data_IF_356008044666
#
_entry.id   IF_356008044666
#
_cell.length_a   1.000
_cell.length_b   1.000
_cell.length_c   1.000
_cell.angle_alpha   90.00
_cell.angle_beta   90.00
_cell.angle_gamma   90.00
#
_symmetry.space_group_name_H-M   'P 1'
#
loop_
_entity.id
_entity.type
_entity.pdbx_description
1 polymer ?
#
# COMPACT_ATOMS: atom_id res chain seq x y z
N UNK A 1 25.25 2.09 -10.45
CA UNK A 1 25.48 2.79 -8.79
C UNK A 1 24.02 2.54 -8.50
N UNK A 2 23.53 1.50 -7.59
CA UNK A 2 22.97 1.34 -6.51
C UNK A 2 23.03 2.25 -5.63
N UNK A 3 22.06 3.13 -5.34
CA UNK A 3 22.11 4.37 -4.25
C UNK A 3 20.81 3.20 -3.09
N UNK A 4 21.53 3.44 -2.21
CA UNK A 4 20.79 3.08 -1.07
C UNK A 4 19.70 3.67 -0.97
N UNK A 5 18.36 3.10 -1.67
CA UNK A 5 17.42 3.70 -1.37
C UNK A 5 16.49 3.25 0.16
N UNK A 6 16.42 3.94 1.17
CA UNK A 6 16.33 3.40 2.70
C UNK A 6 14.64 3.95 2.77
N UNK A 7 14.30 4.76 1.51
CA UNK A 7 13.06 4.67 1.53
C UNK A 7 11.80 3.63 0.94
N UNK A 8 10.70 3.28 1.94
CA UNK A 8 10.06 2.72 1.93
C UNK A 8 8.36 2.77 1.36
N UNK A 9 7.86 2.99 0.16
CA UNK A 9 6.68 2.80 -0.35
C UNK A 9 5.44 1.69 0.36
N UNK A 10 3.98 2.60 0.67
CA UNK A 10 3.68 1.76 1.55
C UNK A 10 2.40 2.20 0.97
N UNK A 11 1.74 1.02 0.02
CA UNK A 11 0.40 1.69 -0.79
C UNK A 11 -0.43 0.78 0.20
N UNK A 12 -1.73 2.33 0.32
CA UNK A 12 -2.92 1.40 1.20
C UNK A 12 -4.09 1.39 0.54
N UNK A 13 -4.97 0.67 0.32
CA UNK A 13 -6.53 1.43 0.38
C UNK A 13 -7.31 0.86 1.72
N UNK A 14 -7.74 2.60 0.69
CA UNK A 14 -8.64 3.14 2.42
C UNK A 14 -9.84 2.42 2.78
N UNK A 15 -10.26 2.31 4.24
CA UNK A 15 -11.24 1.49 4.46
C UNK A 15 -12.43 2.23 4.29
N UNK A 16 -12.09 3.72 4.59
CA UNK A 16 -13.27 4.72 4.38
C UNK A 16 -13.48 4.92 2.93
N UNK A 17 -13.00 5.06 1.76
CA UNK A 17 -13.27 5.35 0.75
C UNK A 17 -12.65 4.78 -0.32
N UNK A 18 -11.86 3.76 -0.34
CA UNK A 18 -11.65 2.76 -0.90
C UNK A 18 -10.76 3.08 -2.00
N UNK A 19 -10.08 4.53 -1.90
CA UNK A 19 -8.77 4.82 -2.72
C UNK A 19 -7.79 4.18 -2.52
N UNK A 20 -6.74 3.73 -3.27
CA UNK A 20 -5.13 3.12 -2.97
C UNK A 20 -4.25 4.75 -2.82
N UNK A 21 -4.01 4.82 -1.63
CA UNK A 21 -2.82 6.00 -1.32
C UNK A 21 -1.45 5.38 -1.39
N UNK A 22 -0.37 6.11 -1.48
CA UNK A 22 0.86 5.82 -1.84
C UNK A 22 1.40 6.71 -0.81
N UNK A 23 2.07 6.04 0.39
CA UNK A 23 2.91 6.86 2.15
C UNK A 23 4.15 6.15 1.44
N UNK A 24 5.62 7.78 1.24
CA UNK A 24 7.27 7.06 1.55
C UNK A 24 7.32 7.00 2.77
N UNK A 25 7.77 5.95 3.22
CA UNK A 25 8.45 6.15 4.52
C UNK A 25 9.68 6.30 4.36
N UNK A 26 10.77 7.10 5.03
CA UNK A 26 11.96 7.17 5.36
C UNK A 26 12.33 6.26 6.47
N UNK A 27 13.00 5.52 6.23
CA UNK A 27 13.65 4.34 7.79
C UNK A 27 14.33 6.02 8.77
N UNK A 28 15.05 6.88 8.19
CA UNK A 28 15.72 7.68 8.88
C UNK A 28 14.82 8.32 9.66
N UNK A 29 13.43 8.88 8.75
CA UNK A 29 12.68 9.59 10.22
C UNK A 29 11.85 8.56 11.00
N UNK A 30 11.46 7.60 10.40
CA UNK A 30 10.91 6.32 11.51
C UNK A 30 11.75 5.95 13.29
N UNK A 31 12.97 5.40 12.66
CA UNK A 31 14.03 6.19 13.54
C UNK A 31 14.44 6.69 14.41
N UNK A 32 14.24 8.28 14.19
CA UNK A 32 13.64 9.24 14.95
C UNK A 32 12.75 9.76 15.65
N UNK A 33 11.44 9.10 14.90
CA UNK A 33 10.36 9.56 15.49
C UNK A 33 9.60 8.50 15.72
N UNK A 34 10.03 7.04 15.95
CA UNK A 34 9.49 5.75 16.57
C UNK A 34 8.23 5.33 15.76
N UNK A 35 7.66 6.07 15.10
CA UNK A 35 5.99 5.91 14.78
C UNK A 35 5.80 7.18 14.01
N UNK A 36 5.44 6.62 12.69
CA UNK A 36 4.64 7.39 11.96
C UNK A 36 3.09 7.08 11.36
N UNK A 37 1.81 8.25 11.29
CA UNK A 37 0.80 7.98 10.99
C UNK A 37 0.60 8.08 9.57
N UNK A 38 -0.41 6.98 9.07
CA UNK A 38 -0.71 7.15 7.48
C UNK A 38 -1.91 7.64 7.28
N UNK A 39 -2.26 8.65 6.88
CA UNK A 39 -4.00 9.01 6.61
C UNK A 39 -4.29 9.28 5.10
N UNK A 40 -5.03 8.73 4.45
CA UNK A 40 -5.78 8.83 3.47
C UNK A 40 -5.85 10.70 2.73
N UNK A 41 -5.98 10.83 1.32
CA UNK A 41 -6.26 12.19 1.13
C UNK A 41 -7.67 12.44 1.40
N UNK A 42 -8.70 11.69 1.93
CA UNK A 42 -9.79 11.63 2.79
C UNK A 42 -10.07 12.48 4.16
N UNK A 43 -8.82 12.18 4.88
CA UNK A 43 -8.70 12.75 6.39
C UNK A 43 -8.83 11.43 7.04
N UNK A 44 -9.07 10.17 6.40
CA UNK A 44 -8.96 9.09 7.72
C UNK A 44 -7.90 8.70 8.10
N UNK A 45 -7.41 8.32 8.86
CA UNK A 45 -6.24 7.44 9.29
C UNK A 45 -6.26 6.20 8.52
N UNK A 46 -5.20 5.52 8.06
CA UNK A 46 -5.42 4.08 7.34
C UNK A 46 -4.87 2.89 8.19
N UNK A 47 -3.99 3.71 8.16
CA UNK A 47 -2.13 2.91 8.97
C UNK A 47 -1.74 3.47 9.78
N UNK A 48 -0.65 2.99 11.10
CA UNK A 48 0.21 3.42 11.52
C UNK A 48 0.89 2.58 11.64
N UNK A 49 2.66 2.93 11.27
CA UNK A 49 3.65 2.42 11.53
C UNK A 49 4.66 2.84 12.46
N UNK A 50 5.10 1.55 13.12
CA UNK A 50 6.13 1.95 14.39
C UNK A 50 7.56 1.41 14.18
N UNK A 51 8.27 1.62 14.85
CA UNK A 51 9.48 1.12 15.04
C UNK A 51 9.61 0.38 16.29
N UNK A 52 10.48 -0.92 16.93
CA UNK A 52 10.72 -1.73 17.76
C UNK A 52 12.31 -1.91 17.78
N UNK A 53 12.83 -1.73 18.87
CA UNK A 53 14.59 -1.99 18.70
C UNK A 53 15.20 -1.76 17.45
N UNK A 54 14.80 -0.47 16.70
CA UNK A 54 15.80 0.07 15.53
C UNK A 54 15.74 -1.42 14.26
N UNK A 55 15.03 -2.55 14.56
CA UNK A 55 15.52 -3.86 13.58
C UNK A 55 13.74 -4.31 13.41
N UNK A 56 12.75 -4.02 14.21
CA UNK A 56 11.31 -4.48 13.67
C UNK A 56 10.35 -3.60 13.64
N UNK A 57 9.77 -3.14 12.62
CA UNK A 57 8.69 -2.35 11.82
C UNK A 57 7.17 -3.21 12.24
N UNK A 58 6.80 -2.29 13.34
CA UNK A 58 5.13 -2.77 13.24
C UNK A 58 4.05 -1.63 12.61
N UNK A 59 3.53 -2.73 11.94
CA UNK A 59 2.20 -1.79 10.93
C UNK A 59 0.72 -2.32 11.68
N UNK A 60 0.46 -1.31 12.00
CA UNK A 60 -1.02 -1.46 12.13
C UNK A 60 -1.52 -1.02 11.46
N UNK A 61 -2.96 -1.47 10.56
CA UNK A 61 -4.18 -1.24 9.42
C UNK A 61 -5.29 -1.81 9.44
N UNK A 62 -5.80 -0.90 9.45
CA UNK A 62 -7.91 -0.81 9.51
C UNK A 62 -7.93 -1.55 7.87
N UNK A 63 -8.89 -2.50 8.52
CA UNK A 63 -9.29 -3.60 7.31
C UNK A 63 -10.89 -3.24 6.71
N UNK A 64 -10.82 -2.86 5.60
CA UNK A 64 -12.20 -2.54 4.79
C UNK A 64 -13.33 -3.83 4.74
N UNK A 65 -12.20 -5.07 4.81
CA UNK A 65 -12.85 -6.14 4.34
C UNK A 65 -13.54 -6.91 5.45
N UNK A 66 -12.71 -6.88 6.39
CA UNK A 66 -13.47 -7.79 7.84
C UNK A 66 -13.66 -6.82 9.00
N UNK A 67 -13.94 -5.70 8.71
CA UNK A 67 -13.92 -4.66 10.14
C UNK A 67 -12.98 -4.21 11.11
N UNK A 68 -12.05 -4.97 11.56
CA UNK A 68 -11.16 -4.80 12.26
C UNK A 68 -9.88 -4.08 11.63
N UNK A 69 -8.68 -3.68 12.88
CA UNK A 69 -7.66 -3.67 12.64
C UNK A 69 -7.08 -4.76 12.91
N UNK A 70 -5.75 -4.95 11.71
CA UNK A 70 -4.65 -5.99 11.89
C UNK A 70 -3.32 -5.44 12.41
N UNK A 71 -2.65 -6.14 13.10
CA UNK A 71 -1.26 -6.07 12.91
C UNK A 71 -0.22 -6.91 12.60
N UNK A 72 0.84 -6.08 12.06
CA UNK A 72 1.62 -7.26 11.25
C UNK A 72 3.11 -6.52 11.62
N UNK A 73 4.20 -7.47 11.53
CA UNK A 73 4.97 -7.34 12.71
C UNK A 73 6.17 -7.90 11.42
N UNK A 74 7.08 -7.02 11.18
CA UNK A 74 8.29 -7.32 10.06
C UNK A 74 9.94 -6.96 10.53
N UNK A 75 10.85 -7.79 10.05
CA UNK A 75 12.05 -7.68 10.42
C UNK A 75 12.38 -6.21 9.08
N UNK A 76 13.21 -5.29 9.58
CA UNK A 76 13.41 -4.25 8.44
C UNK A 76 14.23 -5.06 7.29
N UNK A 77 15.33 -5.81 7.88
CA UNK A 77 16.16 -6.34 6.82
C UNK A 77 15.43 -7.47 5.79
N UNK A 78 14.31 -7.77 6.49
CA UNK A 78 13.70 -8.82 5.52
C UNK A 78 12.91 -7.77 4.72
N UNK A 79 12.34 -6.97 4.99
CA UNK A 79 11.84 -6.06 4.40
C UNK A 79 12.62 -5.17 3.38
N UNK A 80 13.68 -4.96 3.48
CA UNK A 80 14.45 -4.19 2.60
C UNK A 80 15.33 -5.31 1.50
N UNK A 81 15.30 -6.45 1.87
CA UNK A 81 15.53 -7.19 1.14
C UNK A 81 14.72 -7.55 -0.10
N UNK A 82 13.76 -8.03 0.18
CA UNK A 82 12.44 -8.21 -1.12
C UNK A 82 12.39 -6.95 -1.27
N UNK A 83 11.48 -7.29 -2.48
CA UNK A 83 11.56 -6.50 -3.68
C UNK A 83 9.92 -5.55 -3.59
N UNK A 84 9.04 -6.04 -2.71
CA UNK A 84 7.39 -5.98 -2.25
C UNK A 84 7.31 -7.04 -1.50
N UNK A 85 6.46 -6.22 -0.50
CA UNK A 85 5.73 -7.74 0.51
C UNK A 85 4.53 -7.33 0.79
N UNK A 86 3.38 -7.80 0.29
CA UNK A 86 2.32 -8.03 0.44
C UNK A 86 1.45 -8.50 1.52
N UNK A 87 0.89 -7.64 2.65
CA UNK A 87 0.15 -7.79 3.41
C UNK A 87 -1.44 -8.14 3.04
N UNK A 88 -1.71 -9.60 3.85
CA UNK A 88 -3.35 -9.79 3.29
C UNK A 88 -4.01 -9.75 4.65
N UNK A 89 -4.89 -9.42 4.67
CA UNK A 89 -6.03 -10.05 5.78
C UNK A 89 -6.51 -11.61 6.01
N UNK A 90 -5.99 -11.54 7.51
CA UNK A 90 -5.72 -13.13 7.83
C UNK A 90 -7.10 -13.95 7.79
N UNK A 91 -8.27 -13.24 7.91
CA UNK A 91 -9.87 -13.52 7.83
C UNK A 91 -9.95 -14.17 5.97
N UNK A 92 -9.83 -13.33 5.38
CA UNK A 92 -10.41 -13.01 3.96
C UNK A 92 -9.09 -13.65 3.04
N UNK A 93 -8.15 -13.50 3.51
CA UNK A 93 -7.10 -13.51 1.95
C UNK A 93 -6.65 -12.06 1.38
N UNK A 94 -7.92 -10.97 1.59
CA UNK A 94 -8.11 -9.83 0.56
C UNK A 94 -6.32 -9.01 0.87
N UNK A 95 -5.79 -8.03 -0.13
CA UNK A 95 -4.52 -7.50 -0.06
C UNK A 95 -5.14 -6.48 0.87
N UNK A 96 -4.44 -6.24 2.00
CA UNK A 96 -4.59 -4.83 2.47
C UNK A 96 -3.68 -3.88 2.23
N UNK A 97 -2.34 -4.33 1.70
CA UNK A 97 -1.46 -3.55 1.63
C UNK A 97 -0.06 -4.09 1.15
N UNK A 98 0.23 -2.85 0.00
CA UNK A 98 1.79 -3.53 -0.97
C UNK A 98 3.33 -2.43 -0.26
N UNK A 99 4.05 -3.14 -0.01
CA UNK A 99 4.89 -2.14 1.00
C UNK A 99 6.53 -2.95 0.16
N UNK A 100 7.45 -1.64 -0.25
CA UNK A 100 8.99 -2.05 -0.50
C UNK A 100 9.17 -1.01 -1.42
N UNK A 101 10.32 -1.32 -2.32
CA UNK A 101 10.88 -0.31 -3.03
C UNK A 101 10.11 0.16 -3.92
N UNK A 102 10.07 1.53 -4.20
CA UNK A 102 8.41 2.07 -4.96
C UNK A 102 8.28 2.00 -6.26
N UNK A 103 9.06 1.74 -7.45
CA UNK A 103 9.46 0.89 -8.59
C UNK A 103 8.44 -0.25 -8.41
N UNK A 104 9.10 -0.90 -7.37
CA UNK A 104 8.47 -2.11 -7.61
C UNK A 104 6.97 -2.44 -6.80
N UNK A 105 6.70 -1.42 -6.15
CA UNK A 105 5.38 -1.47 -4.95
C UNK A 105 3.99 -0.69 -6.07
N UNK A 106 4.59 0.08 -7.50
CA UNK A 106 3.94 1.25 -7.93
C UNK A 106 3.42 0.17 -9.40
N UNK A 107 4.21 -0.78 -10.06
CA UNK A 107 4.00 -1.73 -10.95
C UNK A 107 3.62 -2.52 -10.45
N UNK A 108 3.42 -3.21 -9.55
CA UNK A 108 2.38 -4.50 -9.08
C UNK A 108 1.01 -3.59 -8.39
N UNK A 109 1.10 -2.74 -7.82
CA UNK A 109 -0.52 -1.57 -7.99
C UNK A 109 -1.12 -1.59 -9.02
N UNK A 110 -0.57 -1.03 -10.25
CA UNK A 110 -1.09 -0.82 -11.23
C UNK A 110 -1.08 -2.38 -11.81
N UNK A 111 -0.87 -3.60 -11.79
CA UNK A 111 -1.22 -4.66 -12.32
C UNK A 111 -2.15 -5.22 -11.59
N UNK A 112 -2.07 -4.62 -10.30
CA UNK A 112 -3.48 -5.20 -9.88
C UNK A 112 -4.78 -4.37 -10.11
N UNK A 113 -4.37 -3.11 -9.80
CA UNK A 113 -5.75 -2.49 -10.47
C UNK A 113 -6.13 -2.97 -11.71
N UNK A 114 -5.12 -3.17 -12.71
CA UNK A 114 -5.61 -3.58 -14.10
C UNK A 114 -6.26 -4.76 -14.20
N UNK A 115 -5.46 -6.09 -13.80
CA UNK A 115 -6.60 -7.19 -13.43
C UNK A 115 -7.87 -6.97 -12.95
N UNK A 116 -7.78 -6.50 -12.03
CA UNK A 116 -9.30 -6.08 -11.50
C UNK A 116 -10.30 -5.53 -12.20
N UNK A 117 -9.86 -4.62 -12.79
CA UNK A 117 -10.83 -3.78 -13.71
C UNK A 117 -11.34 -4.97 -15.26
N UNK A 118 -10.06 -5.71 -15.35
CA UNK A 118 -10.87 -6.70 -16.84
C UNK A 118 -11.36 -8.27 -15.80
N UNK A 119 -11.52 -8.04 -14.51
CA UNK A 119 -12.65 -8.74 -13.81
C UNK A 119 -13.51 -8.22 -14.04
N UNK A 120 -13.68 -7.22 -13.62
CA UNK A 120 -15.29 -6.56 -13.50
C UNK A 120 -15.65 -6.13 -14.56
N UNK A 121 -15.37 -6.34 -15.80
CA UNK A 121 -15.43 -6.21 -17.15
C UNK A 121 -15.98 -7.38 -17.68
N UNK A 122 -15.31 -8.86 -17.58
CA UNK A 122 -15.64 -9.74 -17.82
C UNK A 122 -17.15 -10.19 -17.13
N UNK A 123 -17.08 -9.90 -15.73
CA UNK A 123 -18.48 -9.60 -14.86
C UNK A 123 -19.55 -8.83 -15.63
N UNK A 124 -19.43 -8.03 -16.38
CA UNK A 124 -20.38 -6.84 -16.84
C UNK A 124 -21.02 -5.85 -15.70
N UNK A 125 -19.64 -5.97 -14.83
CA UNK A 125 -20.10 -4.42 -14.22
C UNK A 125 -19.68 -3.46 -14.42
N UNK A 126 -18.79 -3.50 -15.34
CA UNK A 126 -18.14 -2.00 -16.20
C UNK A 126 -19.37 -1.76 -17.47
N UNK A 127 -19.62 -1.06 -17.88
CA UNK A 127 -19.56 -1.07 -19.64
C UNK A 127 -19.39 0.24 -20.27
N UNK A 128 -19.15 0.14 -21.41
CA UNK A 128 -18.25 1.70 -22.59
C UNK A 128 -19.65 2.54 -22.12
N UNK A 129 -18.78 3.31 -20.81
CA UNK A 129 -19.38 4.72 -20.16
C UNK A 129 -18.45 5.07 -19.08
N UNK A 130 -18.21 3.87 -17.88
CA UNK A 130 -17.44 4.54 -17.21
C UNK A 130 -15.90 4.77 -16.93
N UNK A 131 -15.62 5.64 -17.78
CA UNK A 131 -13.98 6.27 -18.16
C UNK A 131 -13.56 6.58 -16.59
N UNK A 132 -14.25 6.52 -15.49
CA UNK A 132 -13.58 7.15 -14.27
C UNK A 132 -12.57 6.26 -14.06
N UNK A 133 -11.95 4.96 -14.31
CA UNK A 133 -10.88 4.47 -14.01
C UNK A 133 -9.80 4.51 -14.58
N UNK A 134 -9.70 5.28 -15.67
CA UNK A 134 -8.50 5.61 -16.76
C UNK A 134 -8.15 6.51 -15.82
N UNK A 135 -6.69 6.64 -14.79
CA UNK A 135 -6.86 7.93 -13.87
C UNK A 135 -5.27 7.90 -15.35
N UNK A 136 -5.85 9.26 -15.98
CA UNK A 136 -5.22 9.99 -17.18
C UNK A 136 -3.22 9.48 -17.23
N UNK A 137 -3.31 8.38 -17.99
CA UNK A 137 -2.41 8.76 -18.74
C UNK A 137 -2.01 9.85 -19.68
N UNK A 138 -1.85 11.20 -19.52
CA UNK A 138 -1.78 12.34 -20.22
C UNK A 138 -0.38 12.42 -20.21
N UNK A 139 0.50 11.97 -20.92
CA UNK A 139 2.00 12.11 -21.62
C UNK A 139 1.65 12.37 -22.56
N UNK A 140 1.25 13.73 -23.21
CA UNK A 140 1.19 14.20 -24.65
C UNK A 140 1.40 15.37 -24.16
N UNK A 141 2.89 15.74 -24.51
CA UNK A 141 3.78 16.56 -25.39
C UNK A 141 4.51 16.66 -24.49
#
# INVERSE_FOLDING_TARGET
MDTLDTNILIAIKCPNCGRMNFHNISLFKLFHSLKSDLCCSCGKREASVSLKDNKTMIIDISCLVCGINHTYIYSLKDLLKRKVTVICCDATGFELCFMGREKDVRNLVSKYQENLYLLLDELGFITEGDDFIKGKTNRKN
#
